data_IF_103780359443
#
_entry.id   IF_103780359443
#
_cell.length_a   1.000
_cell.length_b   1.000
_cell.length_c   1.000
_cell.angle_alpha   90.00
_cell.angle_beta   90.00
_cell.angle_gamma   90.00
#
_symmetry.space_group_name_H-M   'P 1'
#
loop_
_entity.id
_entity.type
_entity.pdbx_description
1 polymer ?
#
# COMPACT_ATOMS: atom_id res chain seq x y z
N UNK A 1 -4.23 -8.40 23.47
CA UNK A 1 -3.75 -8.19 21.78
C UNK A 1 -2.81 -6.87 21.56
N UNK A 2 -2.26 -6.89 21.27
CA UNK A 2 -1.63 -5.31 20.53
C UNK A 2 -1.28 -5.30 19.05
N UNK A 3 -2.10 -6.16 18.29
CA UNK A 3 -2.22 -5.80 17.20
C UNK A 3 -2.59 -4.41 16.38
N UNK A 4 -3.66 -3.97 17.25
CA UNK A 4 -4.00 -2.36 16.56
C UNK A 4 -3.28 -1.47 17.26
N UNK A 5 -2.36 -1.23 18.12
CA UNK A 5 -1.47 -0.79 18.09
C UNK A 5 -0.58 -1.03 16.98
N UNK A 6 -0.13 -2.09 16.88
CA UNK A 6 0.85 -2.33 15.98
C UNK A 6 1.18 -1.78 14.74
N UNK A 7 -0.04 -2.32 14.11
CA UNK A 7 -0.96 -1.44 12.65
C UNK A 7 -1.18 -0.05 12.92
N UNK A 8 -1.37 0.57 13.93
CA UNK A 8 -1.38 2.03 14.17
C UNK A 8 0.44 2.92 13.77
N UNK A 9 1.26 1.94 14.42
CA UNK A 9 2.71 2.69 14.09
C UNK A 9 3.22 2.35 12.65
N UNK A 10 2.62 1.39 12.01
CA UNK A 10 2.94 1.07 10.93
C UNK A 10 2.34 1.79 9.98
N UNK A 11 1.19 1.88 10.38
CA UNK A 11 0.64 3.10 9.38
C UNK A 11 1.20 4.78 9.51
N UNK A 12 1.12 5.00 10.64
CA UNK A 12 2.18 6.21 11.22
C UNK A 12 3.11 6.62 10.68
N UNK A 13 3.76 5.10 10.50
CA UNK A 13 5.27 5.32 9.91
C UNK A 13 4.90 5.48 8.37
N UNK A 14 4.52 4.80 7.66
CA UNK A 14 4.07 5.37 6.35
C UNK A 14 3.78 6.35 6.03
N UNK A 15 2.75 7.18 6.83
CA UNK A 15 2.50 8.69 6.64
C UNK A 15 3.68 9.30 7.16
N UNK A 16 4.48 9.20 8.06
CA UNK A 16 5.43 9.98 8.41
C UNK A 16 6.14 10.45 7.15
N UNK A 17 6.94 8.77 6.59
CA UNK A 17 7.79 8.62 5.58
C UNK A 17 7.51 9.46 4.67
N UNK A 18 5.66 9.53 3.79
CA UNK A 18 5.36 9.83 2.64
C UNK A 18 5.17 11.09 2.74
N UNK A 19 5.05 11.98 3.96
CA UNK A 19 4.69 13.24 4.24
C UNK A 19 2.77 13.08 4.38
N UNK A 20 2.17 12.29 4.30
CA UNK A 20 0.96 12.20 4.70
C UNK A 20 0.37 12.62 5.85
N UNK A 21 -0.68 13.11 6.02
CA UNK A 21 -1.27 13.25 7.57
C UNK A 21 -2.47 12.18 7.59
N UNK A 22 -2.10 11.72 8.65
CA UNK A 22 -2.56 10.43 9.16
C UNK A 22 -3.95 10.15 9.09
N UNK A 23 -5.04 11.40 9.34
CA UNK A 23 -5.87 11.84 9.17
C UNK A 23 -6.88 11.58 7.77
N UNK A 24 -5.66 11.88 6.98
CA UNK A 24 -6.19 10.77 4.94
C UNK A 24 -6.84 9.46 4.92
N UNK A 25 -5.93 8.41 5.85
CA UNK A 25 -6.31 7.35 6.31
C UNK A 25 -7.79 6.78 6.86
N UNK A 26 -8.68 8.03 6.81
CA UNK A 26 -10.18 7.81 7.23
C UNK A 26 -10.57 7.12 6.16
N UNK A 27 -11.10 5.86 6.75
CA UNK A 27 -11.81 5.34 5.62
C UNK A 27 -13.30 6.36 5.27
N UNK A 28 -13.66 6.19 3.67
CA UNK A 28 -14.47 7.08 3.50
C UNK A 28 -14.67 6.73 1.66
N UNK A 29 -15.86 7.19 1.26
CA UNK A 29 -16.01 7.49 -0.29
C UNK A 29 -16.06 6.02 -0.58
N UNK A 30 -15.99 4.57 -0.14
CA UNK A 30 -15.46 3.40 -0.87
C UNK A 30 -14.26 2.67 -0.79
N UNK A 31 -13.12 3.60 -0.24
CA UNK A 31 -12.08 3.17 0.19
C UNK A 31 -11.79 3.00 1.89
N UNK A 32 -11.31 1.75 2.26
CA UNK A 32 -10.79 1.36 3.70
C UNK A 32 -9.54 2.12 3.89
N UNK A 33 -8.65 2.75 3.15
CA UNK A 33 -7.43 3.46 3.73
C UNK A 33 -7.70 5.08 3.26
N UNK A 34 -8.51 5.12 3.15
CA UNK A 34 -9.05 7.11 2.76
C UNK A 34 -8.18 7.52 1.42
N UNK A 35 -8.09 8.74 1.36
CA UNK A 35 -7.46 9.24 0.52
C UNK A 35 -6.02 9.43 0.27
N UNK A 36 -5.21 8.62 1.87
CA UNK A 36 -3.80 8.72 2.10
C UNK A 36 -2.57 8.02 0.54
N UNK A 37 -3.38 7.41 0.12
CA UNK A 37 -2.56 6.49 -0.62
C UNK A 37 -2.62 7.17 -1.89
N UNK A 38 -3.38 8.19 -2.44
CA UNK A 38 -3.36 8.93 -3.40
C UNK A 38 -2.64 10.11 -3.30
N UNK A 39 -2.74 10.87 -2.28
CA UNK A 39 -1.64 11.90 -1.66
C UNK A 39 0.19 11.47 -1.85
N UNK A 40 0.58 10.23 -1.74
CA UNK A 40 1.94 10.00 -1.45
C UNK A 40 2.20 10.18 -2.91
N UNK A 41 0.97 10.21 -4.71
CA UNK A 41 1.70 10.16 -5.63
C UNK A 41 2.41 11.91 -5.92
N UNK A 42 3.05 12.31 -6.71
CA UNK A 42 3.71 13.37 -7.13
C UNK A 42 2.41 14.22 -7.89
N UNK A 43 2.09 15.38 -7.55
CA UNK A 43 0.85 16.19 -7.76
C UNK A 43 -0.69 16.14 -7.19
N UNK A 44 -0.71 15.35 -6.83
CA UNK A 44 -1.81 14.73 -5.82
C UNK A 44 -2.29 15.64 -4.72
N UNK A 45 -3.35 15.92 -4.63
CA UNK A 45 -4.23 16.35 -3.81
C UNK A 45 -5.55 16.35 -3.22
N UNK A 46 -6.04 16.84 -1.95
CA UNK A 46 -7.83 16.34 -1.88
C UNK A 46 -8.47 16.58 -3.33
N UNK A 47 -8.62 18.05 -3.91
CA UNK A 47 -8.84 18.44 -5.22
C UNK A 47 -8.99 17.41 -6.28
N UNK A 48 -7.75 16.89 -6.27
CA UNK A 48 -7.51 16.34 -7.99
C UNK A 48 -8.18 14.70 -7.02
N UNK A 49 -7.90 14.46 -6.31
CA UNK A 49 -8.39 12.77 -5.69
C UNK A 49 -9.89 12.95 -5.59
N UNK A 50 -10.79 14.26 -5.49
CA UNK A 50 -12.09 14.78 -5.33
C UNK A 50 -12.80 14.05 -6.76
N UNK A 51 -11.88 15.05 -8.13
CA UNK A 51 -11.99 14.87 -9.43
C UNK A 51 -11.91 13.40 -9.87
N UNK A 52 -10.92 13.01 -9.85
CA UNK A 52 -11.69 11.19 -10.13
C UNK A 52 -12.05 10.50 -9.55
N UNK A 53 -12.40 10.55 -8.27
CA UNK A 53 -13.27 9.82 -7.53
C UNK A 53 -14.94 10.31 -8.09
N UNK A 54 -15.23 11.31 -8.66
CA UNK A 54 -16.41 11.61 -9.70
C UNK A 54 -16.23 10.38 -11.33
N UNK A 55 -14.74 9.95 -11.45
CA UNK A 55 -14.70 9.40 -12.50
C UNK A 55 -14.63 7.68 -12.63
N UNK A 56 -15.67 7.54 -10.76
CA UNK A 56 -15.26 6.29 -10.61
C UNK A 56 -14.09 5.39 -10.23
N UNK A 57 -12.76 6.24 -10.20
CA UNK A 57 -11.63 5.55 -9.39
C UNK A 57 -11.74 6.25 -7.87
N UNK A 58 -12.01 5.05 -7.21
CA UNK A 58 -11.90 5.39 -5.61
C UNK A 58 -10.59 5.08 -4.50
N UNK A 59 -10.48 3.58 -5.21
CA UNK A 59 -9.32 3.26 -4.64
C UNK A 59 -8.00 2.99 -5.21
N UNK A 60 -6.67 2.98 -4.41
CA UNK A 60 -5.40 3.33 -5.19
C UNK A 60 -5.54 1.94 -6.18
N UNK A 61 -6.18 0.71 -5.79
CA UNK A 61 -6.00 -0.27 -6.88
C UNK A 61 -6.37 -0.12 -7.93
N UNK A 62 -7.69 0.76 -8.03
CA UNK A 62 -8.55 0.79 -9.28
C UNK A 62 -7.45 1.70 -10.33
N UNK A 63 -6.87 3.36 -9.45
CA UNK A 63 -5.70 3.81 -10.58
C UNK A 63 -4.67 2.96 -10.94
N UNK A 64 -4.06 2.16 -10.25
CA UNK A 64 -3.21 1.15 -10.45
C UNK A 64 -3.33 0.21 -11.54
N UNK A 65 -4.66 -0.71 -11.16
CA UNK A 65 -5.20 -1.52 -12.21
C UNK A 65 -5.21 -0.93 -14.04
N UNK A 66 -5.06 0.57 -14.18
CA UNK A 66 -5.55 1.21 -15.02
C UNK A 66 -4.45 0.96 -16.21
N UNK A 67 -4.61 0.65 -17.35
CA UNK A 67 -3.07 1.16 -18.15
C UNK A 67 -2.63 2.24 -18.75
N UNK A 68 -1.52 2.54 -18.94
CA UNK A 68 -1.00 4.11 -18.91
C UNK A 68 -1.65 5.11 -19.58
N UNK A 69 -2.43 4.74 -21.08
CA UNK A 69 -3.27 5.36 -21.53
C UNK A 69 -4.22 5.93 -20.81
N UNK A 70 -5.04 4.85 -20.52
CA UNK A 70 -6.48 5.10 -19.34
C UNK A 70 -5.81 6.11 -18.34
N UNK A 71 -4.73 5.91 -17.30
CA UNK A 71 -4.22 7.06 -16.75
C UNK A 71 -4.03 8.25 -16.98
N UNK A 72 -3.74 8.55 -18.36
CA UNK A 72 -3.39 9.67 -18.95
C UNK A 72 -4.85 10.35 -19.13
N UNK A 73 -5.69 9.53 -19.79
CA UNK A 73 -6.84 10.13 -20.21
C UNK A 73 -8.05 10.49 -19.52
N UNK A 74 -7.48 9.72 -18.14
CA UNK A 74 -8.10 10.50 -16.71
C UNK A 74 -7.25 11.57 -16.00
N UNK A 75 -6.21 11.74 -15.74
CA UNK A 75 -5.45 12.16 -15.52
C UNK A 75 -5.60 13.76 -16.37
N UNK A 76 -4.94 13.36 -17.00
CA UNK A 76 -5.21 14.69 -17.91
C UNK A 76 -6.13 15.85 -18.07
N UNK A 77 -7.56 15.73 -18.39
CA UNK A 77 -8.93 15.81 -18.30
C UNK A 77 -9.34 16.27 -16.91
N UNK A 78 -9.48 15.31 -16.16
CA UNK A 78 -9.94 15.43 -14.94
C UNK A 78 -9.30 16.13 -13.85
N UNK A 79 -8.15 15.66 -14.04
CA UNK A 79 -7.13 16.31 -12.97
C UNK A 79 -6.40 17.52 -13.04
N UNK A 80 -6.34 17.95 -14.09
CA UNK A 80 -5.86 18.90 -15.20
C UNK A 80 -4.22 18.71 -15.26
N UNK A 81 -3.79 17.25 -15.54
CA UNK A 81 -2.46 17.17 -15.06
C UNK A 81 -1.66 17.57 -16.69
N UNK A 82 -0.63 18.06 -16.61
CA UNK A 82 0.56 18.20 -18.27
C UNK A 82 0.87 16.70 -18.37
N UNK A 83 1.23 16.76 -19.73
CA UNK A 83 2.21 15.67 -20.00
C UNK A 83 3.51 15.34 -18.95
N UNK A 84 3.99 15.58 -18.65
CA UNK A 84 4.96 15.91 -17.63
C UNK A 84 4.54 15.37 -15.95
N UNK A 85 3.77 15.91 -15.35
CA UNK A 85 3.20 15.73 -14.62
C UNK A 85 2.17 13.99 -14.76
N UNK A 86 1.76 13.94 -15.61
CA UNK A 86 1.55 12.51 -15.79
C UNK A 86 2.58 11.52 -15.57
N UNK A 87 3.72 11.93 -16.24
CA UNK A 87 4.95 11.35 -16.30
C UNK A 87 5.54 10.73 -15.17
N UNK A 88 5.30 12.09 -14.44
CA UNK A 88 5.73 11.75 -12.61
C UNK A 88 5.60 10.84 -11.88
N UNK A 89 3.76 11.00 -12.39
CA UNK A 89 3.11 9.98 -11.78
C UNK A 89 3.60 8.17 -11.83
N UNK A 90 3.54 8.33 -13.63
CA UNK A 90 3.80 7.11 -13.74
C UNK A 90 5.30 6.10 -13.58
N UNK A 91 6.35 7.20 -13.48
CA UNK A 91 7.20 6.95 -12.86
C UNK A 91 7.61 6.33 -11.31
N UNK A 92 6.79 7.19 -10.77
CA UNK A 92 6.64 6.79 -9.18
C UNK A 92 5.60 5.06 -8.85
N UNK A 93 4.37 4.83 -10.11
CA UNK A 93 3.94 4.00 -10.17
C UNK A 93 4.44 2.94 -10.54
N UNK A 94 5.33 3.11 -11.26
CA UNK A 94 6.33 1.99 -11.53
C UNK A 94 6.79 1.07 -11.04
N UNK A 95 7.45 2.04 -9.86
CA UNK A 95 8.27 1.81 -8.62
C UNK A 95 8.21 1.41 -7.52
N UNK A 96 6.93 1.45 -7.72
CA UNK A 96 5.60 0.52 -6.46
C UNK A 96 5.81 -1.15 -6.24
N UNK A 97 5.96 -1.58 -5.25
CA UNK A 97 5.81 -2.54 -4.98
C UNK A 97 4.50 -2.83 -5.18
N UNK A 98 4.28 -4.55 -5.54
CA UNK A 98 2.73 -5.19 -5.31
C UNK A 98 3.73 -6.83 -4.89
N UNK A 99 3.12 -6.92 -3.49
CA UNK A 99 2.65 -7.86 -2.65
C UNK A 99 1.81 -9.16 -3.47
N UNK A 100 2.48 -10.22 -3.30
CA UNK A 100 1.38 -11.75 -3.16
C UNK A 100 1.78 -12.34 -1.76
N UNK A 101 1.17 -13.44 -1.47
CA UNK A 101 1.69 -14.06 -0.18
C UNK A 101 1.28 -15.71 -0.16
N UNK A 102 1.60 -16.20 -0.64
CA UNK A 102 1.30 -17.56 0.09
C UNK A 102 1.84 -18.04 1.08
N UNK A 103 1.05 -18.99 1.74
CA UNK A 103 1.11 -19.77 3.37
C UNK A 103 1.05 -20.94 3.64
N UNK A 104 2.02 -21.77 3.79
CA UNK A 104 1.74 -22.79 4.34
C UNK A 104 1.97 -22.86 5.89
N UNK A 105 1.19 -24.05 6.23
CA UNK A 105 1.64 -24.53 7.76
C UNK A 105 1.90 -25.79 7.76
N UNK A 106 2.83 -26.57 8.27
CA UNK A 106 2.60 -28.07 8.56
C UNK A 106 3.55 -28.52 9.74
N UNK A 107 3.51 -29.47 10.39
CA UNK A 107 4.11 -29.82 11.91
C UNK A 107 4.94 -30.97 11.26
N UNK A 108 6.54 -30.37 12.05
CA UNK A 108 7.44 -31.49 11.22
C UNK A 108 7.37 -33.27 11.46
N UNK A 109 7.02 -33.81 10.31
CA UNK A 109 7.26 -35.16 10.74
C UNK A 109 5.73 -35.84 10.81
N UNK A 110 4.65 -34.58 10.60
CA UNK A 110 3.40 -35.30 10.72
C UNK A 110 2.39 -35.15 9.52
N UNK A 111 1.52 -36.56 9.19
CA UNK A 111 0.40 -36.10 8.43
C UNK A 111 -0.69 -34.98 8.76
N UNK A 112 -0.46 -33.75 9.22
CA UNK A 112 -1.64 -33.12 10.13
C UNK A 112 -1.13 -32.18 10.65
N UNK A 113 -1.95 -31.60 11.04
CA UNK A 113 -1.76 -30.53 12.94
C UNK A 113 -2.38 -30.70 13.76
N UNK A 114 -2.12 -31.30 14.97
CA UNK A 114 -3.23 -31.83 16.28
C UNK A 114 -2.78 -30.93 17.08
N UNK A 115 -3.78 -31.06 18.29
CA UNK A 115 -3.99 -30.00 19.12
C UNK A 115 -2.66 -30.52 20.61
N UNK A 116 -1.73 -29.17 20.82
CA UNK A 116 -0.35 -29.25 20.91
C UNK A 116 0.64 -29.37 20.38
N UNK A 117 0.99 -28.99 19.02
CA UNK A 117 1.72 -29.35 18.02
C UNK A 117 2.38 -28.36 18.09
N UNK A 118 3.57 -28.45 17.62
CA UNK A 118 4.00 -27.31 17.65
C UNK A 118 4.50 -27.37 15.75
N UNK A 119 4.20 -25.93 15.42
CA UNK A 119 3.30 -25.47 13.99
C UNK A 119 4.36 -24.10 13.09
N UNK A 120 4.99 -24.85 12.08
CA UNK A 120 5.76 -24.07 11.13
C UNK A 120 4.89 -23.36 10.69
N UNK A 121 5.19 -22.20 10.57
CA UNK A 121 4.25 -21.48 9.25
C UNK A 121 5.54 -21.04 8.18
N UNK A 122 5.18 -21.64 6.90
CA UNK A 122 6.18 -21.31 5.72
C UNK A 122 5.44 -20.39 5.23
N UNK A 123 5.87 -19.34 4.83
CA UNK A 123 5.49 -18.05 3.82
C UNK A 123 6.18 -17.93 2.56
N UNK A 124 5.87 -17.34 1.84
CA UNK A 124 6.38 -17.32 -0.22
C UNK A 124 5.92 -16.13 -0.29
N UNK A 125 6.96 -14.80 -0.16
CA UNK A 125 6.92 -13.29 -0.16
C UNK A 125 6.71 -13.18 -1.43
N UNK A 126 6.09 -13.19 -2.78
CA UNK A 126 6.50 -12.31 -3.99
C UNK A 126 6.39 -11.01 -4.00
N UNK A 127 7.26 -10.18 -4.18
CA UNK A 127 7.17 -8.87 -4.70
C UNK A 127 7.32 -8.93 -5.79
N UNK A 128 6.45 -7.63 -6.81
CA UNK A 128 6.33 -7.00 -8.23
C UNK A 128 6.79 -6.21 -8.52
N UNK A 129 7.42 -5.72 -9.41
CA UNK A 129 7.29 -4.03 -9.82
C UNK A 129 7.12 -3.95 -11.16
N UNK A 130 6.36 -3.22 -11.58
CA UNK A 130 5.84 -2.54 -13.41
C UNK A 130 7.39 -2.16 -14.15
N UNK A 131 8.08 -2.19 -13.30
CA UNK A 131 9.42 -1.75 -14.06
C UNK A 131 10.44 -2.85 -13.69
N UNK A 132 10.09 -3.72 -13.48
CA UNK A 132 10.99 -5.15 -13.04
C UNK A 132 12.42 -4.89 -11.87
N UNK A 133 12.49 -4.15 -10.79
CA UNK A 133 13.44 -3.72 -10.08
C UNK A 133 12.95 -4.63 -8.85
N UNK A 134 13.79 -5.36 -8.39
CA UNK A 134 13.55 -6.14 -7.14
C UNK A 134 13.81 -5.64 -5.76
N UNK A 135 14.52 -4.24 -5.91
CA UNK A 135 14.18 -3.13 -5.36
C UNK A 135 13.99 -1.88 -5.77
N UNK A 136 13.76 -0.84 -4.65
CA UNK A 136 13.99 0.54 -5.07
C UNK A 136 13.78 1.31 -3.54
N UNK A 137 14.36 2.80 -4.15
CA UNK A 137 14.21 3.60 -3.18
C UNK A 137 12.90 4.08 -3.13
N UNK A 138 12.39 4.56 -1.90
CA UNK A 138 10.67 4.85 -2.34
C UNK A 138 10.27 6.06 -2.46
N UNK A 139 9.73 6.75 -3.19
CA UNK A 139 9.32 7.82 -3.33
C UNK A 139 8.71 8.55 -1.83
N UNK A 140 10.15 9.23 -1.35
CA UNK A 140 9.35 10.45 -0.10
C UNK A 140 10.76 11.30 -0.75
N UNK A 141 9.95 12.36 -1.34
CA UNK A 141 10.92 13.67 -1.57
C UNK A 141 10.57 14.17 -0.43
N UNK A 142 9.93 14.50 0.72
CA UNK A 142 10.08 15.02 1.80
C UNK A 142 10.57 14.33 2.93
N UNK A 143 10.82 13.36 3.18
CA UNK A 143 11.63 13.13 4.34
C UNK A 143 12.82 13.07 4.19
N UNK A 144 13.74 13.77 5.32
CA UNK A 144 14.64 14.24 4.93
C UNK A 144 16.43 13.64 4.83
N UNK A 145 15.74 12.49 5.47
CA UNK A 145 16.87 11.05 5.60
C UNK A 145 16.85 10.01 4.25
N UNK A 146 17.83 9.39 3.50
CA UNK A 146 17.62 8.61 3.26
C UNK A 146 17.11 7.50 3.61
N UNK A 147 16.25 6.84 2.92
CA UNK A 147 15.33 5.40 3.56
C UNK A 147 15.58 4.37 2.53
N UNK A 148 15.56 3.65 3.27
CA UNK A 148 15.58 2.23 2.22
C UNK A 148 13.78 1.29 2.63
N UNK A 149 13.45 0.53 1.68
CA UNK A 149 12.12 0.02 1.46
C UNK A 149 11.95 -0.78 3.18
N UNK A 150 11.06 -1.10 3.78
CA UNK A 150 11.15 -1.72 4.81
C UNK A 150 9.89 -2.74 5.06
N UNK A 151 9.51 -3.97 4.98
CA UNK A 151 8.35 -4.82 5.13
C UNK A 151 8.16 -5.42 6.31
N UNK A 152 6.97 -5.66 7.33
CA UNK A 152 6.83 -6.02 8.43
C UNK A 152 5.95 -7.29 7.93
N UNK A 153 6.49 -8.15 8.64
CA UNK A 153 5.03 -9.51 8.82
C UNK A 153 4.85 -9.58 10.18
N UNK A 154 3.77 -9.50 10.32
CA UNK A 154 2.46 -9.37 11.33
C UNK A 154 1.55 -10.54 11.47
N UNK A 155 2.10 -11.66 12.38
CA UNK A 155 1.17 -12.70 12.60
C UNK A 155 0.37 -12.64 13.62
N UNK A 156 -0.76 -12.47 13.94
CA UNK A 156 -1.68 -12.54 15.20
C UNK A 156 -3.19 -13.14 14.94
N UNK A 157 -3.82 -13.42 16.25
CA UNK A 157 -5.36 -13.73 16.44
C UNK A 157 -6.26 -12.28 16.19
N UNK A 158 -7.17 -12.81 15.14
CA UNK A 158 -8.31 -11.89 15.04
C UNK A 158 -9.03 -11.52 15.85
N UNK A 159 -9.28 -12.14 16.98
CA UNK A 159 -10.88 -12.05 17.95
C UNK A 159 -9.54 -12.18 19.30
N UNK A 160 -8.76 -11.63 19.10
CA UNK A 160 -7.70 -10.99 20.92
C UNK A 160 -7.04 -9.72 20.23
N UNK A 161 -7.88 -8.84 19.64
CA UNK A 161 -7.33 -7.42 19.49
C UNK A 161 -7.51 -6.63 20.89
N UNK A 162 -7.97 -7.20 21.66
CA UNK A 162 -8.10 -6.77 23.34
C UNK A 162 -7.54 -7.57 24.60
N UNK A 163 -6.77 -7.19 25.44
CA UNK A 163 -6.60 -7.92 26.74
C UNK A 163 -7.75 -7.05 27.87
N UNK A 164 -8.52 -7.85 27.94
CA UNK A 164 -9.47 -7.65 29.13
C UNK A 164 -8.73 -7.43 30.56
#
# INVERSE_FOLDING_TARGET
>A
GWLRPAIGVVELSQCIIQAVPLSARKAGGGSTEGIAPFLQLPHFGEAVTKKIARKKVRTFEELRGMNPQERTELLSPAAGFSASEVEDVERVLEMMPSLSLEVKCETEGEEGIQEGDIVTLQAWVKLERANGLIGALPHAPYYLNHKDENFWFLLADQNRSEER
#
